data_IF_980131645954
#
_entry.id   IF_980131645954
#
_cell.length_a   1.000
_cell.length_b   1.000
_cell.length_c   1.000
_cell.angle_alpha   90.00
_cell.angle_beta   90.00
_cell.angle_gamma   90.00
#
_symmetry.space_group_name_H-M   'P 1'
#
loop_
_entity.id
_entity.type
_entity.pdbx_description
1 polymer ?
#
# COMPACT_ATOMS: atom_id res chain seq x y z
N UNK A 1 2.99 12.44 18.49
CA UNK A 1 2.00 11.75 17.43
C UNK A 1 2.50 10.84 17.18
N UNK A 2 1.95 9.81 17.03
CA UNK A 2 2.35 8.68 16.89
C UNK A 2 2.70 8.42 15.07
N UNK A 3 3.90 7.79 15.17
CA UNK A 3 4.88 7.75 13.48
C UNK A 3 3.98 6.06 12.89
N UNK A 4 3.69 5.81 12.17
CA UNK A 4 4.16 4.80 11.25
C UNK A 4 4.88 4.28 11.38
N UNK A 5 6.37 4.68 11.13
CA UNK A 5 7.71 3.78 11.65
C UNK A 5 7.46 3.13 12.84
N UNK A 6 6.67 3.55 13.85
CA UNK A 6 6.64 2.84 15.28
C UNK A 6 5.75 1.76 15.54
N UNK A 7 5.12 1.66 14.52
CA UNK A 7 4.30 0.29 14.24
C UNK A 7 4.54 -0.83 12.73
N UNK A 8 6.27 -0.61 12.69
CA UNK A 8 7.03 -1.37 11.77
C UNK A 8 6.56 -1.17 10.47
N UNK A 9 5.71 -0.09 10.67
CA UNK A 9 5.33 0.38 8.77
C UNK A 9 6.47 0.69 7.89
N UNK A 10 7.23 -0.09 6.90
CA UNK A 10 8.40 0.76 6.13
C UNK A 10 7.76 1.67 4.77
N UNK A 11 8.63 2.43 4.47
CA UNK A 11 8.18 3.60 3.65
C UNK A 11 9.52 3.99 2.86
N UNK A 12 9.26 3.76 1.50
CA UNK A 12 10.04 4.30 0.41
C UNK A 12 9.66 5.37 -0.72
N UNK A 13 10.32 6.01 -1.33
CA UNK A 13 9.90 6.92 -2.38
C UNK A 13 10.84 6.79 -3.47
N UNK A 14 10.06 5.78 -4.80
CA UNK A 14 10.82 5.63 -5.69
C UNK A 14 10.59 6.07 -6.83
N UNK A 15 10.59 7.04 -7.71
CA UNK A 15 10.31 7.69 -8.55
C UNK A 15 9.82 6.47 -9.77
N UNK A 16 9.08 5.96 -10.45
CA UNK A 16 8.77 4.93 -11.58
C UNK A 16 9.65 5.14 -12.84
N UNK A 17 10.19 6.10 -13.19
CA UNK A 17 10.34 6.74 -14.15
C UNK A 17 11.83 7.03 -14.24
N UNK A 18 12.40 6.67 -13.32
CA UNK A 18 14.23 6.57 -12.80
C UNK A 18 14.89 5.30 -12.29
N UNK A 19 16.15 5.11 -13.31
CA UNK A 19 16.77 3.72 -13.07
C UNK A 19 16.95 3.28 -11.92
N UNK A 20 17.37 4.41 -11.25
CA UNK A 20 18.12 4.24 -9.87
C UNK A 20 17.08 3.36 -8.68
N UNK A 21 15.53 4.37 -9.12
CA UNK A 21 14.25 3.61 -8.25
C UNK A 21 14.15 2.00 -8.59
N UNK A 22 14.44 1.64 -9.58
CA UNK A 22 14.15 0.14 -10.21
C UNK A 22 15.49 -0.59 -9.50
N UNK A 23 16.67 -0.07 -9.72
CA UNK A 23 17.83 -0.95 -9.00
C UNK A 23 17.54 -0.85 -7.08
N UNK A 24 16.92 0.36 -6.63
CA UNK A 24 16.62 0.03 -5.01
C UNK A 24 15.33 -0.99 -5.12
N UNK A 25 14.04 -0.78 -6.22
CA UNK A 25 12.91 -1.50 -5.84
C UNK A 25 13.61 -3.26 -6.29
N UNK A 26 14.64 -3.73 -7.23
CA UNK A 26 14.89 -4.43 -7.73
C UNK A 26 16.33 -5.22 -5.83
N UNK A 27 16.25 -4.44 -5.27
CA UNK A 27 17.18 -4.95 -4.06
C UNK A 27 16.51 -5.14 -3.26
N UNK A 28 15.50 -4.45 -2.39
CA UNK A 28 14.07 -4.53 -1.86
C UNK A 28 14.00 -6.05 -2.21
N UNK A 29 13.42 -6.08 -3.16
CA UNK A 29 12.58 -7.39 -3.78
C UNK A 29 13.71 -8.64 -3.25
N UNK A 30 15.20 -8.39 -3.69
CA UNK A 30 16.16 -9.32 -3.09
C UNK A 30 16.12 -9.88 -1.55
N UNK A 31 16.52 -8.68 -0.97
CA UNK A 31 16.69 -8.47 0.24
C UNK A 31 15.49 -9.47 1.20
N UNK A 32 14.38 -9.15 0.41
CA UNK A 32 13.10 -9.51 1.44
C UNK A 32 12.30 -10.51 0.84
N UNK A 33 12.95 -10.92 -0.31
CA UNK A 33 12.26 -12.73 -0.68
C UNK A 33 10.72 -12.09 -1.99
N UNK A 34 10.99 -11.17 -2.44
CA UNK A 34 9.82 -11.47 -3.19
C UNK A 34 9.96 -11.15 -4.66
N UNK A 35 8.86 -13.17 -4.64
CA UNK A 35 9.28 -13.48 -6.00
C UNK A 35 8.21 -13.30 -6.17
N UNK A 36 6.79 -12.83 -6.30
CA UNK A 36 6.03 -12.53 -6.73
C UNK A 36 4.92 -11.25 -6.96
N UNK A 37 4.63 -10.66 -7.78
CA UNK A 37 3.76 -9.34 -7.80
C UNK A 37 2.86 -9.39 -9.21
N UNK A 38 1.74 -8.96 -8.59
CA UNK A 38 0.61 -8.44 -9.56
C UNK A 38 0.08 -7.06 -9.82
N UNK A 39 -0.92 -6.74 -10.18
CA UNK A 39 -1.17 -5.94 -10.67
C UNK A 39 -2.38 -5.33 -10.54
N UNK A 40 -2.92 -4.34 -9.40
CA UNK A 40 -4.11 -3.81 -9.54
C UNK A 40 -4.63 -2.53 -9.62
N UNK A 41 -5.33 -2.17 -10.54
CA UNK A 41 -6.29 -0.73 -10.97
C UNK A 41 -7.37 -0.73 -10.39
N UNK A 42 -7.55 -0.07 -9.44
CA UNK A 42 -8.78 0.25 -8.67
C UNK A 42 -9.30 1.52 -9.27
N UNK A 43 -10.33 1.53 -10.08
CA UNK A 43 -11.11 2.52 -10.68
C UNK A 43 -12.59 2.04 -10.64
N UNK A 44 -13.19 2.59 -10.66
CA UNK A 44 -14.93 2.58 -10.97
C UNK A 44 -15.25 1.49 -12.41
N UNK A 45 -14.52 2.12 -12.98
CA UNK A 45 -14.56 1.52 -14.63
C UNK A 45 -13.94 0.33 -15.08
N UNK A 46 -12.77 0.25 -14.33
CA UNK A 46 -12.00 -0.97 -14.69
C UNK A 46 -11.83 -2.11 -13.54
N UNK A 47 -12.52 -2.02 -12.23
CA UNK A 47 -12.22 -3.08 -11.41
C UNK A 47 -13.81 -3.94 -11.85
N UNK A 48 -13.50 -4.82 -11.66
CA UNK A 48 -14.55 -6.02 -11.55
C UNK A 48 -15.30 -5.83 -10.35
N UNK A 49 -16.79 -5.76 -9.76
CA UNK A 49 -17.05 -6.05 -8.76
C UNK A 49 -16.82 -4.94 -8.01
N UNK A 50 -16.47 -3.49 -8.42
CA UNK A 50 -15.65 -2.29 -7.77
C UNK A 50 -16.40 -2.28 -6.19
N UNK A 51 -17.72 -1.76 -6.12
CA UNK A 51 -18.18 -1.35 -5.12
C UNK A 51 -18.15 -2.37 -3.68
N UNK A 52 -17.51 -3.59 -4.27
CA UNK A 52 -17.79 -4.98 -3.28
C UNK A 52 -15.90 -4.59 -2.91
N UNK A 53 -15.56 -4.78 -3.78
CA UNK A 53 -13.92 -4.81 -3.20
C UNK A 53 -13.20 -3.62 -2.84
N UNK A 54 -14.13 -2.36 -3.06
CA UNK A 54 -13.64 -0.51 -2.00
C UNK A 54 -14.01 -1.10 -0.57
N UNK A 55 -15.34 -2.25 -0.37
CA UNK A 55 -15.85 -2.23 0.99
C UNK A 55 -14.96 -3.05 1.81
N UNK A 56 -15.00 -4.38 0.62
CA UNK A 56 -13.62 -5.28 1.45
C UNK A 56 -12.27 -4.55 1.88
N UNK A 57 -11.79 -3.84 0.69
CA UNK A 57 -10.51 -3.23 1.26
C UNK A 57 -10.83 -2.22 2.44
N UNK A 58 -12.06 -1.67 2.96
CA UNK A 58 -12.14 -0.40 3.57
C UNK A 58 -12.53 -1.41 5.44
N UNK A 59 -12.92 -2.57 4.84
CA UNK A 59 -13.22 -3.13 6.34
C UNK A 59 -11.87 -3.09 7.24
N UNK A 60 -11.62 -3.14 8.00
CA UNK A 60 -10.77 -3.34 8.83
C UNK A 60 -10.20 -5.09 9.05
N UNK A 61 -8.64 -5.11 8.60
CA UNK A 61 -8.77 -6.52 8.61
C UNK A 61 -7.19 -6.90 8.77
N UNK A 62 -6.40 -8.31 8.68
CA UNK A 62 -4.89 -8.50 8.85
C UNK A 62 -4.60 -9.04 8.15
N UNK A 63 -3.08 -9.59 7.33
CA UNK A 63 -3.09 -10.74 6.71
C UNK A 63 -1.67 -11.40 7.18
N UNK A 64 -2.03 -12.62 6.99
CA UNK A 64 -0.60 -13.50 7.81
C UNK A 64 0.80 -13.17 7.27
N UNK A 65 0.71 -12.40 6.25
CA UNK A 65 2.27 -12.22 5.63
C UNK A 65 2.43 -10.64 5.50
N UNK A 66 3.38 -10.21 4.96
CA UNK A 66 3.30 -8.42 4.95
C UNK A 66 2.95 -7.99 3.85
N UNK A 67 2.32 -6.96 3.72
CA UNK A 67 1.31 -5.85 2.87
C UNK A 67 1.98 -5.32 2.11
N UNK A 68 2.60 -5.69 0.08
CA UNK A 68 3.39 -4.92 0.58
C UNK A 68 2.79 -3.78 -0.97
N UNK A 69 2.90 -2.57 -1.27
CA UNK A 69 2.02 -1.73 -1.64
C UNK A 69 2.83 -0.23 -2.56
N UNK A 70 3.45 -0.42 -3.86
CA UNK A 70 4.04 0.28 -4.36
C UNK A 70 3.14 1.54 -5.94
N UNK A 71 2.28 2.39 -5.26
CA UNK A 71 1.87 3.37 -5.95
C UNK A 71 2.95 3.87 -7.08
N UNK A 72 1.89 3.17 -8.73
CA UNK A 72 2.67 3.35 -10.23
C UNK A 72 2.00 4.60 -10.37
N UNK A 73 0.57 4.79 -10.01
CA UNK A 73 -0.27 6.01 -10.42
C UNK A 73 -1.72 6.27 -9.58
N UNK A 74 -1.88 7.30 -9.44
CA UNK A 74 -3.32 8.02 -8.57
C UNK A 74 -2.96 8.04 -6.99
N UNK A 75 -3.69 8.06 -6.10
CA UNK A 75 -3.76 8.10 -4.48
C UNK A 75 -4.83 7.48 -4.13
N UNK A 76 -4.38 6.85 -2.37
CA UNK A 76 -5.01 6.78 -1.72
C UNK A 76 -4.43 6.68 -0.17
N UNK A 77 -5.16 6.07 0.80
CA UNK A 77 -5.06 6.23 2.00
C UNK A 77 -5.38 4.44 2.77
N UNK A 78 -4.01 4.17 3.17
CA UNK A 78 -4.02 3.38 4.26
C UNK A 78 -4.08 3.46 5.74
N UNK A 79 -4.91 3.25 6.52
CA UNK A 79 -5.30 3.58 7.60
C UNK A 79 -5.04 2.35 8.80
N UNK A 80 -3.68 2.15 9.39
CA UNK A 80 -3.28 1.50 10.39
C UNK A 80 -3.60 1.95 12.03
N UNK A 81 -3.52 0.66 13.06
CA UNK A 81 -3.71 0.54 14.22
C UNK A 81 -2.22 1.07 15.12
N UNK A 82 -2.34 1.93 15.82
CA UNK A 82 -1.53 2.62 16.74
C UNK A 82 -1.08 1.52 17.81
N UNK A 83 -0.04 1.66 19.05
CA UNK A 83 -0.04 0.70 20.29
C UNK A 83 -1.48 0.74 21.27
N UNK A 84 -1.94 2.28 20.95
CA UNK A 84 -3.25 2.82 21.64
C UNK A 84 -4.66 2.61 20.98
N UNK A 85 -4.77 1.64 19.74
CA UNK A 85 -5.71 1.28 19.07
C UNK A 85 -6.15 2.22 18.05
N UNK A 86 -5.29 3.62 17.85
CA UNK A 86 -5.86 4.81 17.21
C UNK A 86 -5.63 4.42 15.93
N UNK A 87 -6.36 4.85 14.72
CA UNK A 87 -5.90 5.51 13.53
C UNK A 87 -4.73 6.47 13.29
N UNK A 88 -3.72 5.72 12.63
CA UNK A 88 -3.14 6.32 11.72
C UNK A 88 -3.25 6.62 10.56
N UNK A 89 -3.60 7.46 9.64
CA UNK A 89 -3.76 7.67 8.24
C UNK A 89 -2.39 8.23 7.32
N UNK A 90 -2.02 7.44 6.65
CA UNK A 90 -1.10 7.13 5.19
C UNK A 90 -1.33 7.32 4.02
N UNK A 91 -1.31 8.58 3.75
CA UNK A 91 -1.48 8.87 2.24
C UNK A 91 -0.24 8.08 1.15
N UNK A 92 -0.70 7.30 0.57
CA UNK A 92 0.01 7.51 -0.73
C UNK A 92 -0.20 7.87 -1.98
N UNK A 93 0.95 8.20 -2.88
CA UNK A 93 0.81 8.73 -3.90
C UNK A 93 1.77 7.91 -4.93
N UNK A 94 2.12 8.58 -6.16
CA UNK A 94 2.70 7.95 -7.27
C UNK A 94 4.28 8.17 -6.58
N UNK A 95 5.01 6.82 -7.17
CA UNK A 95 6.38 6.75 -6.56
C UNK A 95 6.26 5.87 -4.70
N UNK A 96 5.40 6.32 -4.06
CA UNK A 96 5.16 6.09 -2.98
C UNK A 96 5.16 4.22 -2.74
N UNK A 97 6.46 3.61 -2.04
CA UNK A 97 6.07 2.09 -1.73
C UNK A 97 5.97 2.37 0.31
N UNK A 98 5.29 1.22 0.43
CA UNK A 98 5.01 1.29 1.87
C UNK A 98 4.81 -0.47 1.96
N UNK A 99 5.51 -1.05 2.96
CA UNK A 99 5.03 -2.54 3.52
C UNK A 99 4.69 -2.48 5.11
N UNK A 100 3.57 -3.55 4.89
CA UNK A 100 2.81 -3.34 6.27
C UNK A 100 3.25 -4.78 6.71
N UNK A 101 3.53 -4.56 8.14
CA UNK A 101 4.18 -5.78 8.65
C UNK A 101 3.28 -6.85 8.95
N UNK A 102 3.13 -8.09 8.85
CA UNK A 102 2.54 -8.99 8.94
C UNK A 102 1.30 -9.08 10.36
N UNK A 103 -0.23 -9.19 10.47
CA UNK A 103 -0.31 -8.95 11.94
C UNK A 103 -1.06 -7.45 11.96
N UNK A 104 -1.01 -6.95 11.45
CA UNK A 104 -1.18 -5.13 11.73
C UNK A 104 -2.33 -4.85 11.22
N UNK A 105 -3.09 -4.64 12.15
CA UNK A 105 -4.50 -4.18 11.54
C UNK A 105 -4.60 -2.95 10.55
N UNK A 106 -5.37 -3.22 9.56
CA UNK A 106 -5.21 -2.34 8.54
C UNK A 106 -6.33 -1.84 7.77
N UNK A 107 -6.47 -1.16 6.70
CA UNK A 107 -7.31 -1.02 5.88
C UNK A 107 -6.65 0.29 4.69
N UNK A 108 -7.81 -0.09 3.40
CA UNK A 108 -7.31 0.70 2.65
C UNK A 108 -8.40 1.42 1.85
N UNK A 109 -8.28 2.71 1.41
CA UNK A 109 -9.61 3.67 0.72
C UNK A 109 -8.84 4.26 -0.17
N UNK A 110 -9.86 4.81 -1.62
CA UNK A 110 -9.33 6.09 -2.65
C UNK A 110 -9.49 7.13 -1.83
N UNK A 111 -8.80 7.63 -2.34
CA UNK A 111 -9.19 9.45 -2.14
C UNK A 111 -10.15 9.83 -3.29
N UNK A 112 -10.38 11.07 -3.01
CA UNK A 112 -11.68 11.57 -3.77
C UNK A 112 -11.43 11.56 -5.62
N UNK A 113 -9.76 11.19 -6.26
CA UNK A 113 -9.99 11.03 -7.47
C UNK A 113 -10.34 9.40 -7.89
N UNK A 114 -10.28 8.51 -6.46
CA UNK A 114 -10.75 7.30 -7.00
C UNK A 114 -10.07 6.64 -8.18
N UNK A 115 -8.88 6.64 -7.65
CA UNK A 115 -8.08 5.73 -8.72
C UNK A 115 -6.61 5.74 -8.19
N UNK A 116 -6.13 4.55 -8.52
CA UNK A 116 -4.77 3.71 -8.00
C UNK A 116 -4.48 2.89 -8.56
N UNK A 117 -3.10 2.82 -8.78
CA UNK A 117 -2.46 1.40 -9.75
C UNK A 117 -1.60 1.11 -8.81
N UNK A 118 -1.53 0.03 -8.25
CA UNK A 118 -0.51 -0.57 -7.43
C UNK A 118 -0.05 -1.49 -7.47
N UNK A 119 0.78 -2.83 -7.76
CA UNK A 119 1.53 -3.46 -7.68
C UNK A 119 1.34 -4.43 -6.25
N UNK A 120 1.07 -5.38 -6.11
CA UNK A 120 0.20 -6.14 -4.96
C UNK A 120 1.11 -7.46 -4.64
#
# INVERSE_FOLDING_TARGET
MACFADVGVLYWHLDPKKSESEEELAKIRRDRGYSYMDLIEICPDKLENYEEKVKNFFREHMHADEEIRYCLEGSGFFDVRDKDDKWIRIRIREGDMIILPAGIYHRLTLDSAKYTKVPT
#
